data_IF_297692020109
#
_entry.id   IF_297692020109
#
_cell.length_a   1.000
_cell.length_b   1.000
_cell.length_c   1.000
_cell.angle_alpha   90.00
_cell.angle_beta   90.00
_cell.angle_gamma   90.00
#
_symmetry.space_group_name_H-M   'P 1'
#
loop_
_entity.id
_entity.type
_entity.pdbx_description
1 polymer ?
#
# COMPACT_ATOMS: atom_id res chain seq x y z
N UNK A 1 3.76 -19.73 4.39
CA UNK A 1 3.13 -18.58 4.82
C UNK A 1 4.44 -18.16 5.81
N UNK A 2 4.68 -16.74 6.54
CA UNK A 2 5.45 -16.41 7.51
C UNK A 2 4.69 -16.51 8.38
N UNK A 3 5.67 -16.68 9.27
CA UNK A 3 5.11 -16.52 10.86
C UNK A 3 5.44 -14.61 11.54
N UNK A 4 4.70 -14.92 12.76
CA UNK A 4 5.07 -13.24 13.39
C UNK A 4 6.18 -13.10 13.69
N UNK A 5 6.65 -14.37 14.10
CA UNK A 5 8.57 -14.58 14.52
C UNK A 5 9.52 -14.05 13.29
N UNK A 6 8.97 -14.22 12.07
CA UNK A 6 10.07 -14.24 11.35
C UNK A 6 9.74 -12.97 10.67
N UNK A 7 11.40 -11.88 10.37
CA UNK A 7 11.49 -11.05 9.81
C UNK A 7 11.14 -10.73 8.28
N UNK A 8 9.93 -10.21 8.21
CA UNK A 8 8.89 -10.73 6.81
C UNK A 8 9.95 -9.63 6.01
N UNK A 9 10.56 -8.21 6.21
CA UNK A 9 11.12 -7.56 5.91
C UNK A 9 12.52 -8.66 4.93
N UNK A 10 13.27 -8.90 5.62
CA UNK A 10 14.27 -9.49 5.52
C UNK A 10 14.24 -11.17 4.82
N UNK A 11 13.10 -11.46 4.58
CA UNK A 11 12.58 -12.77 4.49
C UNK A 11 12.65 -12.89 3.02
N UNK A 12 13.23 -13.91 2.67
CA UNK A 12 12.44 -13.62 0.62
C UNK A 12 10.99 -14.16 1.00
N UNK A 13 10.25 -13.58 -0.26
CA UNK A 13 9.15 -13.64 -1.32
C UNK A 13 9.17 -14.12 -2.60
N UNK A 14 8.55 -15.31 -2.73
CA UNK A 14 8.79 -15.88 -4.04
C UNK A 14 8.33 -15.26 -5.52
N UNK A 15 9.38 -14.77 -6.06
CA UNK A 15 9.37 -14.09 -7.53
C UNK A 15 7.51 -14.42 -7.92
N UNK A 16 7.00 -15.46 -7.88
CA UNK A 16 5.85 -15.56 -8.44
C UNK A 16 4.68 -15.83 -7.37
N UNK A 17 4.95 -15.77 -6.21
CA UNK A 17 3.87 -15.53 -5.23
C UNK A 17 2.92 -14.44 -5.27
N UNK A 18 1.72 -14.29 -5.17
CA UNK A 18 0.91 -13.16 -4.83
C UNK A 18 0.90 -12.68 -3.17
N UNK A 19 1.55 -11.72 -3.40
CA UNK A 19 2.05 -11.28 -1.86
C UNK A 19 0.58 -10.50 -0.89
N UNK A 20 0.27 -10.95 0.18
CA UNK A 20 -0.58 -9.90 1.12
C UNK A 20 0.59 -8.81 2.08
N UNK A 21 0.43 -7.88 2.18
CA UNK A 21 1.61 -7.42 2.80
C UNK A 21 0.59 -6.61 3.90
N UNK A 22 0.86 -6.13 5.20
CA UNK A 22 0.45 -5.64 6.36
C UNK A 22 1.58 -5.18 7.21
N UNK A 23 1.72 -4.49 7.00
CA UNK A 23 3.46 -3.81 7.83
C UNK A 23 3.40 -3.68 9.17
N UNK A 24 4.19 -3.69 10.13
CA UNK A 24 4.13 -2.74 11.29
C UNK A 24 3.95 -1.35 10.81
N UNK A 25 3.00 -0.70 11.43
CA UNK A 25 2.61 0.64 10.86
C UNK A 25 3.11 1.62 11.78
N UNK A 26 4.00 2.69 10.92
CA UNK A 26 5.01 3.98 11.10
C UNK A 26 6.36 3.70 11.18
N UNK A 27 7.48 3.87 11.79
CA UNK A 27 8.61 3.93 10.79
C UNK A 27 9.29 2.69 10.44
N UNK A 28 9.65 3.00 9.13
CA UNK A 28 10.79 1.99 8.32
C UNK A 28 9.60 1.12 7.32
N UNK A 29 8.12 1.84 6.88
CA UNK A 29 7.50 1.10 6.61
C UNK A 29 7.60 1.54 5.06
N UNK A 30 8.66 2.65 4.77
CA UNK A 30 9.37 2.82 3.77
C UNK A 30 9.34 1.93 2.98
N UNK A 31 10.45 0.85 3.77
CA UNK A 31 11.06 -0.45 3.31
C UNK A 31 10.12 -1.50 2.90
N UNK A 32 9.12 -1.75 3.34
CA UNK A 32 8.47 -2.64 3.46
C UNK A 32 7.75 -1.99 1.95
N UNK A 33 6.97 -0.80 1.17
CA UNK A 33 6.41 -0.38 0.68
C UNK A 33 7.38 -0.33 -0.69
N UNK A 34 8.61 0.02 -0.48
CA UNK A 34 9.81 -0.45 -1.47
C UNK A 34 9.78 -1.74 -1.87
N UNK A 35 9.57 -3.06 -1.42
CA UNK A 35 9.70 -3.94 -1.44
C UNK A 35 8.19 -4.64 -1.52
N UNK A 36 7.25 -4.62 -1.62
CA UNK A 36 6.21 -4.66 -2.23
C UNK A 36 5.81 -3.90 -3.68
N UNK A 37 6.21 -3.04 -3.95
CA UNK A 37 6.38 -1.96 -5.28
C UNK A 37 6.92 -2.43 -6.14
N UNK A 38 8.01 -3.23 -5.89
CA UNK A 38 9.08 -4.28 -6.76
C UNK A 38 8.72 -5.62 -6.66
N UNK A 39 8.01 -6.27 -6.24
CA UNK A 39 7.30 -7.75 -6.12
C UNK A 39 6.81 -8.09 -7.64
N UNK A 40 7.63 -8.78 -8.28
CA UNK A 40 7.36 -9.06 -9.52
C UNK A 40 5.94 -10.21 -9.49
N UNK A 41 5.23 -10.94 -8.29
CA UNK A 41 4.30 -11.53 -8.18
C UNK A 41 3.27 -10.58 -7.60
N UNK A 42 2.79 -9.04 -7.60
CA UNK A 42 2.34 -8.25 -7.06
C UNK A 42 1.73 -8.89 -5.95
N UNK A 43 0.76 -8.37 -5.70
CA UNK A 43 -0.09 -7.97 -4.29
C UNK A 43 -1.34 -7.24 -4.08
N UNK A 44 -1.49 -7.24 -2.33
CA UNK A 44 -2.11 -6.51 -1.81
C UNK A 44 -1.59 -5.90 -0.67
N UNK A 45 -1.26 -4.29 -0.83
CA UNK A 45 -0.58 -4.05 0.27
C UNK A 45 -1.86 -3.27 1.79
N UNK A 46 -1.90 -3.34 3.08
CA UNK A 46 -3.10 -3.18 3.87
C UNK A 46 -1.77 -1.37 4.38
N UNK A 47 -2.15 -0.41 4.53
CA UNK A 47 -1.54 0.78 4.99
C UNK A 47 -2.60 1.47 5.59
N UNK A 48 -1.66 2.85 6.08
CA UNK A 48 -2.58 4.20 6.68
C UNK A 48 -2.13 4.54 5.17
N UNK A 49 -3.50 5.77 4.63
CA UNK A 49 -3.67 6.89 3.92
C UNK A 49 -2.77 7.94 3.86
N UNK A 50 -1.50 7.79 4.18
CA UNK A 50 -0.62 8.76 4.36
C UNK A 50 -0.12 9.72 3.18
N UNK A 51 -0.79 10.17 1.90
CA UNK A 51 -0.52 10.10 0.97
C UNK A 51 0.69 11.40 0.55
N UNK A 52 0.94 11.64 1.93
CA UNK A 52 1.65 13.16 1.91
C UNK A 52 3.03 12.69 1.58
N UNK A 53 3.49 11.45 2.50
CA UNK A 53 4.66 10.49 2.66
C UNK A 53 5.04 10.71 1.22
N UNK A 54 6.69 10.93 1.56
CA UNK A 54 8.10 10.09 0.40
C UNK A 54 7.30 8.90 -0.17
N UNK A 55 7.41 8.18 0.75
CA UNK A 55 7.44 6.66 0.52
C UNK A 55 5.68 6.21 -0.35
N UNK A 56 4.32 7.24 -0.32
CA UNK A 56 3.22 7.38 -0.34
C UNK A 56 3.41 7.63 -2.00
N UNK A 57 4.14 8.59 -2.00
CA UNK A 57 4.26 9.31 -3.62
C UNK A 57 5.27 8.42 -4.48
N UNK A 58 5.95 8.06 -3.77
CA UNK A 58 7.05 7.28 -5.09
C UNK A 58 6.81 5.67 -5.20
N UNK A 59 6.15 4.81 -3.90
CA UNK A 59 5.90 3.67 -4.33
C UNK A 59 4.18 3.35 -4.21
N UNK A 60 3.58 4.17 -4.66
CA UNK A 60 2.03 4.08 -4.39
C UNK A 60 1.42 5.13 -5.30
N UNK A 61 1.37 6.42 -5.46
CA UNK A 61 0.47 7.45 -6.15
C UNK A 61 1.97 7.71 -7.66
N UNK A 62 3.01 7.37 -7.55
CA UNK A 62 3.69 7.42 -9.27
C UNK A 62 4.62 5.93 -9.30
N UNK A 63 4.17 4.91 -8.69
CA UNK A 63 4.68 3.59 -9.02
C UNK A 63 3.72 2.94 -10.61
N UNK A 64 4.46 2.49 -11.32
CA UNK A 64 4.22 1.92 -12.62
C UNK A 64 3.10 0.92 -12.06
N UNK A 65 3.55 -0.03 -11.27
CA UNK A 65 2.49 -1.36 -11.21
C UNK A 65 1.59 -0.97 -9.88
N UNK A 66 0.99 -0.31 -9.80
CA UNK A 66 0.24 -0.21 -8.61
C UNK A 66 -1.54 0.13 -9.78
N UNK A 67 -1.81 -0.21 -9.34
CA UNK A 67 -3.55 -0.98 -10.44
C UNK A 67 -4.68 -0.20 -10.09
N UNK A 68 -4.38 -0.08 -8.35
CA UNK A 68 -5.80 0.52 -8.01
C UNK A 68 -5.40 0.86 -6.70
N UNK A 69 -6.14 1.79 -5.70
CA UNK A 69 -6.41 2.08 -4.58
C UNK A 69 -7.64 2.02 -3.70
N UNK A 70 -7.78 1.35 -2.74
CA UNK A 70 -9.06 1.58 -2.03
C UNK A 70 -8.95 2.48 -0.55
N UNK A 71 -9.32 3.70 -0.85
CA UNK A 71 -9.47 4.46 0.60
C UNK A 71 -10.82 3.31 1.47
N UNK A 72 -10.60 3.03 2.22
CA UNK A 72 -11.98 1.95 3.14
C UNK A 72 -12.29 3.45 4.24
N UNK A 73 -13.89 3.19 3.87
CA UNK A 73 -14.64 3.82 4.40
C UNK A 73 -14.57 3.00 6.42
N UNK A 74 -14.44 4.20 7.09
CA UNK A 74 -14.33 3.95 9.11
C UNK A 74 -12.67 3.80 8.92
N UNK A 75 -12.56 3.50 10.43
CA UNK A 75 -11.07 3.12 11.02
C UNK A 75 -10.90 1.63 10.92
N UNK A 76 -9.76 0.76 10.89
CA UNK A 76 -9.77 -0.42 11.01
C UNK A 76 -8.96 -0.05 12.33
N UNK A 77 -9.67 -1.56 13.45
CA UNK A 77 -9.43 -1.61 15.25
C UNK A 77 -8.73 -2.93 14.89
N UNK A 78 -7.42 -2.95 15.61
CA UNK A 78 -6.37 -4.28 15.33
C UNK A 78 -6.67 -4.28 16.96
N UNK A 79 -6.66 -6.02 16.64
CA UNK A 79 -6.59 -6.78 18.14
C UNK A 79 -5.39 -6.48 18.49
N UNK A 80 -5.13 -6.91 19.64
CA UNK A 80 -4.21 -7.29 20.47
C UNK A 80 -3.72 -8.79 20.56
N UNK A 81 -2.29 -8.89 21.23
CA UNK A 81 -1.94 -10.48 21.07
C UNK A 81 -2.93 -10.63 22.52
N UNK A 82 -3.27 -10.55 23.25
CA UNK A 82 -4.28 -11.02 24.27
C UNK A 82 -5.78 -11.02 23.46
N UNK A 83 -6.25 -10.70 22.22
CA UNK A 83 -7.41 -10.53 22.15
C UNK A 83 -8.40 -9.27 21.76
N UNK A 84 -7.62 -8.29 22.92
CA UNK A 84 -8.98 -7.06 22.73
C UNK A 84 -8.73 -6.21 21.86
N UNK A 85 -9.80 -5.44 21.40
CA UNK A 85 -9.30 -4.62 20.10
C UNK A 85 -8.74 -3.39 20.77
N UNK A 86 -7.80 -2.84 20.18
CA UNK A 86 -7.28 -1.59 20.42
C UNK A 86 -7.63 -0.43 19.80
N UNK A 87 -7.57 0.70 20.55
CA UNK A 87 -8.15 2.28 19.33
C UNK A 87 -8.10 2.25 18.39
N UNK A 88 -8.45 2.99 17.91
CA UNK A 88 -8.65 3.17 16.14
C UNK A 88 -7.16 3.63 16.16
N UNK A 89 -6.17 3.66 15.09
CA UNK A 89 -5.52 4.62 14.31
C UNK A 89 -5.72 5.47 14.01
N UNK A 90 -5.04 6.98 14.11
CA UNK A 90 -5.64 8.80 13.41
C UNK A 90 -5.95 8.87 12.46
N UNK A 91 -5.17 7.73 11.43
CA UNK A 91 -5.01 7.51 10.02
C UNK A 91 -6.20 6.75 9.47
N UNK A 92 -6.92 6.75 8.69
CA UNK A 92 -7.71 6.10 7.55
C UNK A 92 -6.85 4.78 7.24
N UNK A 93 -6.93 3.61 6.67
CA UNK A 93 -6.33 2.80 6.01
C UNK A 93 -6.23 3.12 4.54
N UNK A 94 -5.69 2.36 3.68
CA UNK A 94 -5.22 2.41 1.91
C UNK A 94 -5.27 0.78 1.91
N UNK A 95 -5.61 0.09 0.87
CA UNK A 95 -5.62 -0.55 0.23
C UNK A 95 -4.65 -0.25 -0.49
N UNK A 96 -3.54 -1.21 -1.41
CA UNK A 96 -3.03 -0.59 -2.41
C UNK A 96 -2.84 -2.23 -3.37
N UNK A 97 -3.24 -1.97 -4.51
CA UNK A 97 -3.16 -3.04 -5.22
C UNK A 97 -2.04 -3.00 -6.12
N UNK A 98 -0.79 -3.68 -6.51
CA UNK A 98 0.32 -3.91 -7.13
C UNK A 98 -0.45 -5.19 -8.08
N UNK A 99 -0.76 -5.03 -9.78
CA UNK A 99 -0.97 -5.60 -11.04
C UNK A 99 -2.42 -5.91 -10.82
N UNK A 100 -2.25 -6.64 -12.06
CA UNK A 100 -4.02 -6.66 -12.09
C UNK A 100 -4.78 -7.39 -11.39
N UNK A 101 -4.35 -9.05 -10.52
CA UNK A 101 -4.57 -9.55 -10.20
C UNK A 101 -5.43 -8.89 -8.57
N UNK A 102 -4.54 -7.87 -8.16
CA UNK A 102 -4.58 -7.09 -7.12
C UNK A 102 -5.93 -6.21 -7.22
N UNK A 103 -5.98 -5.67 -8.06
CA UNK A 103 -6.75 -4.80 -8.77
C UNK A 103 -8.39 -5.84 -8.67
N UNK A 104 -8.12 -6.82 -9.27
CA UNK A 104 -9.45 -7.94 -9.18
C UNK A 104 -9.98 -7.60 -8.05
N UNK A 105 -9.26 -8.53 -7.08
CA UNK A 105 -9.32 -8.83 -5.94
C UNK A 105 -10.02 -7.25 -4.76
N UNK A 106 -9.28 -6.30 -5.38
CA UNK A 106 -10.05 -5.10 -4.36
C UNK A 106 -11.37 -4.70 -5.02
N UNK A 107 -11.77 -5.02 -6.01
CA UNK A 107 -12.97 -4.18 -7.16
C UNK A 107 -13.42 -5.17 -6.52
N UNK A 108 -13.28 -7.29 -6.42
CA UNK A 108 -14.29 -7.37 -5.38
C UNK A 108 -14.91 -7.45 -4.47
N UNK A 109 -14.10 -7.20 -3.41
CA UNK A 109 -13.93 -6.98 -2.08
C UNK A 109 -14.91 -6.08 -1.91
N UNK A 110 -14.70 -4.80 -2.41
CA UNK A 110 -15.78 -3.57 -2.51
C UNK A 110 -17.13 -3.64 -3.12
N UNK A 111 -16.99 -4.62 -3.92
CA UNK A 111 -18.81 -4.75 -4.68
C UNK A 111 -19.42 -6.21 -3.73
N UNK A 112 -18.78 -6.73 -2.88
CA UNK A 112 -19.06 -7.58 -2.41
C UNK A 112 -19.30 -7.07 -0.71
N UNK A 113 -18.89 -6.06 -0.16
CA UNK A 113 -19.33 -5.10 1.02
C UNK A 113 -18.29 -5.38 1.85
N UNK A 114 -17.21 -6.13 1.37
CA UNK A 114 -16.45 -6.91 2.39
C UNK A 114 -15.19 -5.47 2.69
N UNK A 115 -15.12 -4.35 1.95
CA UNK A 115 -14.39 -3.76 2.23
C UNK A 115 -15.21 -2.45 1.77
N UNK A 116 -15.46 -1.74 2.61
CA UNK A 116 -16.82 -0.13 2.56
C UNK A 116 -15.54 0.38 2.17
N UNK A 117 -15.75 1.59 0.80
CA UNK A 117 -14.96 2.01 0.57
C UNK A 117 -15.32 2.80 -1.08
N UNK A 118 -14.31 3.46 -1.51
CA UNK A 118 -14.37 4.37 -3.24
C UNK A 118 -13.06 3.14 -3.05
N UNK A 119 -13.47 2.20 -4.58
CA UNK A 119 -12.04 1.64 -5.15
C UNK A 119 -11.60 2.87 -6.58
N UNK A 120 -10.59 3.13 -6.26
CA UNK A 120 -9.78 3.87 -7.46
C UNK A 120 -9.26 2.93 -8.22
N UNK A 121 -9.56 2.47 -9.83
CA UNK A 121 -8.19 1.98 -10.74
C UNK A 121 -7.52 3.36 -11.28
N UNK A 122 -6.35 2.59 -11.28
CA UNK A 122 -5.38 3.84 -11.65
C UNK A 122 -4.77 3.05 -12.61
N UNK A 123 -4.64 3.80 -13.92
CA UNK A 123 -3.77 3.84 -15.12
C UNK A 123 -3.27 4.96 -15.35
N UNK A 124 -1.81 4.70 -15.04
CA UNK A 124 -0.94 5.23 -15.34
C UNK A 124 -0.71 5.57 -17.18
N UNK A 125 -1.08 4.86 -17.66
CA UNK A 125 -1.11 4.74 -19.07
C UNK A 125 -1.39 6.17 -19.80
N UNK A 126 -2.84 6.79 -18.72
CA UNK A 126 -3.66 8.27 -18.76
C UNK A 126 -2.94 9.12 -18.49
N UNK A 127 -1.92 9.15 -17.42
CA UNK A 127 -1.35 9.99 -17.13
C UNK A 127 -0.03 10.50 -17.36
N UNK A 128 -0.54 11.58 -18.83
CA UNK A 128 1.27 11.65 -19.58
C UNK A 128 1.62 12.73 -18.37
N UNK A 129 3.01 11.98 -18.87
CA UNK A 129 4.45 12.19 -18.08
C UNK A 129 4.36 13.92 -17.94
N UNK A 130 3.78 14.46 -17.35
CA UNK A 130 3.78 15.73 -16.80
C UNK A 130 5.42 16.23 -16.41
N UNK A 131 5.99 16.77 -16.31
CA UNK A 131 6.76 17.74 -15.74
C UNK A 131 8.66 16.76 -15.25
N UNK A 132 9.55 16.85 -16.23
CA UNK A 132 10.90 16.69 -15.46
C UNK A 132 10.78 18.32 -15.00
N UNK A 133 10.66 18.55 -13.59
CA UNK A 133 11.18 19.68 -12.83
C UNK A 133 12.08 19.95 -12.53
N UNK A 134 13.24 20.22 -13.22
CA UNK A 134 14.58 20.80 -12.69
C UNK A 134 14.27 21.74 -11.29
N UNK A 135 14.97 20.64 -10.48
CA UNK A 135 14.92 20.79 -8.84
C UNK A 135 15.57 21.71 -8.57
N UNK A 136 15.97 23.42 -9.58
CA UNK A 136 16.99 24.11 -9.17
C UNK A 136 16.36 24.73 -7.70
N UNK A 137 17.91 24.28 -6.92
CA UNK A 137 18.68 24.68 -5.52
C UNK A 137 17.96 25.71 -5.36
N UNK A 138 17.55 26.22 -3.97
CA UNK A 138 17.01 26.93 -3.63
C UNK A 138 16.51 26.82 -2.14
N UNK A 139 17.86 26.93 -1.52
CA UNK A 139 17.40 27.87 -0.15
C UNK A 139 18.97 27.65 0.45
N UNK A 140 20.12 28.40 -0.11
CA UNK A 140 21.02 29.56 0.74
C UNK A 140 20.31 30.60 1.59
N UNK A 141 20.02 30.70 2.73
CA UNK A 141 20.01 31.40 4.29
C UNK A 141 19.57 31.27 5.49
#
# INVERSE_FOLDING_TARGET
MLKPSDDGLASEWPADAFVFMNPPFGRGQEAWMEKMANHPGGGIALVFARTETRWFQSFVLNHPDVSAVVFQEGRLKFHRANGDVGDAPPAGPAWIAYGEEGARRLKRAVREGQIRGCFLELDFARVSSGVGADVGAANDE
#
